data_IF_894881127386
#
_entry.id   IF_894881127386
#
_cell.length_a   1.000
_cell.length_b   1.000
_cell.length_c   1.000
_cell.angle_alpha   90.00
_cell.angle_beta   90.00
_cell.angle_gamma   90.00
#
_symmetry.space_group_name_H-M   'P 1'
#
loop_
_entity.id
_entity.type
_entity.pdbx_description
1 polymer ?
#
# COMPACT_ATOMS: atom_id res chain seq x y z
N UNK A 1 -7.45 2.99 12.34
CA UNK A 1 -7.42 4.25 10.90
C UNK A 1 -7.11 3.89 9.59
N UNK A 2 -5.63 3.65 9.84
CA UNK A 2 -5.31 2.87 8.44
C UNK A 2 -5.43 1.59 8.04
N UNK A 3 -5.39 0.88 8.32
CA UNK A 3 -6.02 -0.74 8.22
C UNK A 3 -7.51 -0.83 7.34
N UNK A 4 -8.81 0.22 8.09
CA UNK A 4 -9.72 0.34 7.44
C UNK A 4 -9.29 1.23 5.93
N UNK A 5 -9.03 1.77 5.99
CA UNK A 5 -8.28 2.37 4.93
C UNK A 5 -7.61 2.09 3.74
N UNK A 6 -6.76 1.16 3.91
CA UNK A 6 -6.30 -0.06 3.38
C UNK A 6 -7.24 -0.72 3.09
N UNK A 7 -7.54 -1.32 3.49
CA UNK A 7 -9.43 -2.17 3.28
C UNK A 7 -9.68 -1.49 1.78
N UNK A 8 -10.26 -0.12 2.22
CA UNK A 8 -11.01 0.33 1.16
C UNK A 8 -10.15 0.49 0.34
N UNK A 9 -8.75 0.71 -0.02
CA UNK A 9 -7.79 0.82 -0.87
C UNK A 9 -7.79 -0.01 -1.89
N UNK A 10 -7.79 -1.43 -1.19
CA UNK A 10 -7.64 -2.74 -1.81
C UNK A 10 -9.28 -2.80 -2.71
N UNK A 11 -10.18 -2.42 -2.30
CA UNK A 11 -11.32 -2.76 -2.76
C UNK A 11 -11.41 -1.70 -4.37
N UNK A 12 -11.13 -0.58 -4.08
CA UNK A 12 -10.96 0.68 -4.98
C UNK A 12 -10.44 0.35 -6.35
N UNK A 13 -8.84 -0.38 -5.79
CA UNK A 13 -8.07 -0.84 -6.82
C UNK A 13 -8.07 -2.27 -7.84
N UNK A 14 -8.56 -2.61 -6.84
CA UNK A 14 -9.42 -3.86 -7.67
C UNK A 14 -10.49 -3.86 -8.73
N UNK A 15 -11.63 -2.57 -7.81
CA UNK A 15 -12.48 -1.83 -8.99
C UNK A 15 -11.39 -1.53 -9.97
N UNK A 16 -10.38 -0.82 -10.17
CA UNK A 16 -10.05 0.30 -11.11
C UNK A 16 -8.89 -0.98 -12.17
N UNK A 17 -8.87 -1.84 -11.61
CA UNK A 17 -7.94 -3.03 -12.44
C UNK A 17 -8.67 -3.56 -13.32
N UNK A 18 -10.17 -3.74 -12.51
CA UNK A 18 -11.04 -4.54 -13.28
C UNK A 18 -11.60 -3.77 -14.59
N UNK A 19 -12.06 -2.55 -14.31
CA UNK A 19 -12.46 -1.37 -14.74
C UNK A 19 -11.20 -1.20 -16.02
N UNK A 20 -10.22 -1.07 -15.76
CA UNK A 20 -8.99 -1.06 -16.98
C UNK A 20 -8.79 -2.15 -17.82
N UNK A 21 -8.99 -3.34 -17.29
CA UNK A 21 -9.24 -4.64 -18.10
C UNK A 21 -10.06 -5.05 -19.21
N UNK A 22 -11.65 -4.41 -18.72
CA UNK A 22 -12.72 -4.40 -19.68
C UNK A 22 -12.47 -2.96 -20.19
N UNK A 23 -12.00 -2.11 -20.45
CA UNK A 23 -11.36 -0.72 -20.61
C UNK A 23 -10.99 -1.49 -22.41
N UNK A 24 -9.35 -2.28 -21.65
CA UNK A 24 -8.64 -2.96 -22.80
C UNK A 24 -9.63 -4.07 -23.76
N UNK A 25 -11.10 -4.50 -23.35
CA UNK A 25 -11.45 -5.50 -24.23
C UNK A 25 -11.31 -6.97 -23.54
N UNK A 26 -10.98 -6.83 -22.25
CA UNK A 26 -10.60 -7.97 -21.16
C UNK A 26 -11.93 -8.48 -20.88
N UNK A 27 -11.78 -10.10 -20.66
CA UNK A 27 -13.36 -11.02 -19.68
C UNK A 27 -13.55 -10.13 -18.53
N UNK A 28 -14.50 -10.04 -17.85
CA UNK A 28 -14.66 -9.93 -16.34
C UNK A 28 -14.38 -11.28 -15.71
N UNK A 29 -13.58 -11.35 -14.66
CA UNK A 29 -13.25 -12.20 -14.14
C UNK A 29 -13.97 -13.39 -13.76
N UNK A 30 -14.76 -12.63 -13.24
CA UNK A 30 -15.73 -14.05 -12.58
C UNK A 30 -15.55 -14.89 -11.39
N UNK A 31 -15.62 -15.95 -11.34
CA UNK A 31 -15.37 -16.39 -9.97
C UNK A 31 -14.07 -15.91 -9.15
N UNK A 32 -12.72 -16.02 -10.16
CA UNK A 32 -11.69 -15.68 -10.11
C UNK A 32 -11.61 -14.40 -8.97
N UNK A 33 -12.76 -13.64 -9.02
CA UNK A 33 -12.92 -12.00 -8.69
C UNK A 33 -12.48 -12.41 -6.82
N UNK A 34 -13.15 -12.96 -6.50
CA UNK A 34 -12.63 -13.35 -4.99
C UNK A 34 -11.38 -13.88 -4.44
N UNK A 35 -10.72 -14.66 -5.19
CA UNK A 35 -9.46 -14.68 -5.14
C UNK A 35 -8.16 -13.14 -5.41
N UNK A 36 -8.55 -12.51 -6.49
CA UNK A 36 -7.95 -11.43 -6.86
C UNK A 36 -8.30 -10.46 -5.93
N UNK A 37 -9.71 -10.21 -5.03
CA UNK A 37 -9.89 -9.56 -3.83
C UNK A 37 -8.74 -9.50 -2.68
N UNK A 38 -9.16 -10.70 -2.88
CA UNK A 38 -8.43 -11.10 -1.13
C UNK A 38 -6.91 -11.00 -1.11
N UNK A 39 -6.42 -11.14 -2.51
CA UNK A 39 -4.99 -10.91 -2.58
C UNK A 39 -4.70 -9.35 -2.21
N UNK A 40 -5.77 -8.67 -3.79
CA UNK A 40 -5.31 -7.42 -3.54
C UNK A 40 -5.74 -6.37 -2.37
N UNK A 41 -6.86 -6.56 -1.61
CA UNK A 41 -7.06 -6.30 -0.26
C UNK A 41 -5.66 -6.48 1.04
N UNK A 42 -5.47 -7.87 0.67
CA UNK A 42 -4.14 -8.52 2.01
C UNK A 42 -2.91 -7.71 1.38
N UNK A 43 -2.63 -7.48 0.35
CA UNK A 43 -1.35 -6.66 0.05
C UNK A 43 -1.52 -5.21 0.18
N UNK A 44 -3.12 -4.53 0.33
CA UNK A 44 -2.55 -3.14 0.99
C UNK A 44 -2.78 -3.42 2.14
N UNK A 45 -3.61 -4.00 2.75
CA UNK A 45 -3.27 -3.64 4.09
C UNK A 45 -2.53 -4.05 5.12
N UNK A 46 -1.55 -4.96 4.51
CA UNK A 46 0.09 -5.58 5.42
C UNK A 46 0.86 -4.57 4.58
N UNK A 47 0.99 -3.78 3.36
CA UNK A 47 2.16 -3.29 2.90
C UNK A 47 1.50 -1.84 3.32
N UNK A 48 0.52 -1.20 3.24
CA UNK A 48 0.37 0.66 3.90
C UNK A 48 0.35 0.75 5.32
N UNK A 49 -0.33 -0.75 6.00
CA UNK A 49 0.45 -0.70 7.48
C UNK A 49 1.62 -0.93 7.84
N UNK A 50 2.43 -1.68 7.06
CA UNK A 50 4.04 -1.56 7.43
C UNK A 50 5.06 -0.20 7.16
N UNK A 51 4.28 -0.04 6.18
CA UNK A 51 4.75 1.87 5.88
C UNK A 51 4.32 2.56 7.08
N UNK A 52 3.46 2.40 7.25
CA UNK A 52 2.98 3.62 8.35
C UNK A 52 3.36 3.46 9.69
N UNK A 53 3.67 1.94 10.34
CA UNK A 53 4.39 1.78 11.06
C UNK A 53 5.76 2.41 11.18
N UNK A 54 6.18 2.01 9.62
CA UNK A 54 7.78 2.33 9.56
C UNK A 54 7.64 4.10 9.75
N UNK A 55 7.33 5.12 8.63
CA UNK A 55 6.84 6.74 9.01
C UNK A 55 6.43 7.12 10.31
N UNK A 56 5.60 6.32 11.11
CA UNK A 56 5.69 6.84 12.63
C UNK A 56 6.32 6.60 13.94
N UNK A 57 7.60 5.52 13.49
CA UNK A 57 8.21 5.28 14.06
C UNK A 57 9.65 5.62 13.88
N UNK A 58 9.75 6.57 12.94
CA UNK A 58 10.66 7.07 11.91
C UNK A 58 11.36 8.75 12.41
N UNK A 59 10.39 9.32 13.47
CA UNK A 59 10.46 10.37 14.14
C UNK A 59 12.17 10.52 14.55
N UNK A 60 12.80 9.65 14.69
CA UNK A 60 14.58 10.13 15.03
C UNK A 60 15.14 9.32 13.78
N UNK A 61 14.70 8.67 12.57
CA UNK A 61 15.97 8.00 11.91
C UNK A 61 14.89 7.70 10.47
N UNK A 62 14.43 8.52 9.11
CA UNK A 62 14.33 8.04 8.28
C UNK A 62 14.39 6.49 7.57
N UNK A 63 16.01 6.25 7.91
CA UNK A 63 16.34 5.05 7.04
C UNK A 63 15.55 3.76 7.94
N UNK A 64 14.98 4.14 9.48
CA UNK A 64 14.21 2.69 9.47
C UNK A 64 12.83 2.84 9.01
N UNK A 65 12.14 4.13 8.63
CA UNK A 65 11.17 3.63 7.48
C UNK A 65 11.25 2.86 6.33
N UNK A 66 12.55 3.33 5.61
CA UNK A 66 12.85 2.75 4.80
C UNK A 66 13.07 0.96 5.02
N UNK A 67 13.58 0.82 6.16
CA UNK A 67 14.21 -0.89 6.26
C UNK A 67 12.55 -1.46 6.48
N UNK A 68 11.11 -0.50 6.96
CA UNK A 68 10.13 -1.27 7.37
C UNK A 68 9.51 -1.37 5.84
N UNK A 69 9.45 -0.51 5.39
CA UNK A 69 8.82 -0.75 3.81
C UNK A 69 9.70 -2.04 2.89
N UNK A 70 11.36 -1.97 3.35
CA UNK A 70 12.17 -2.96 2.46
C UNK A 70 11.53 -4.92 2.99
N UNK A 71 10.98 -4.97 4.37
CA UNK A 71 10.78 -6.09 4.71
C UNK A 71 9.24 -6.27 4.69
N UNK A 72 8.15 -5.60 4.91
CA UNK A 72 7.00 -5.43 4.69
C UNK A 72 6.18 -5.88 3.89
N UNK A 73 6.99 -5.25 2.34
CA UNK A 73 6.62 -5.35 1.05
C UNK A 73 6.42 -7.14 0.42
N UNK A 74 8.21 -7.78 0.60
CA UNK A 74 7.99 -9.04 0.81
C UNK A 74 7.08 -9.80 1.01
N UNK A 75 7.26 -9.55 2.48
CA UNK A 75 5.82 -10.13 3.62
C UNK A 75 4.99 -9.72 3.09
N UNK A 76 3.89 -8.96 2.87
CA UNK A 76 3.02 -8.75 2.19
C UNK A 76 2.45 -9.51 0.94
N UNK A 77 3.81 -9.67 -0.25
CA UNK A 77 3.42 -10.33 -1.29
C UNK A 77 3.23 -11.76 -1.14
N UNK A 78 4.19 -12.39 0.02
CA UNK A 78 3.90 -13.80 0.20
C UNK A 78 2.34 -14.06 0.97
N UNK A 79 1.82 -12.92 1.71
CA UNK A 79 0.46 -13.16 2.51
C UNK A 79 -0.33 -13.30 1.29
N UNK A 80 -0.20 -12.38 0.45
CA UNK A 80 -1.08 -11.77 -0.79
C UNK A 80 -1.12 -12.94 -1.45
N UNK A 81 -0.52 -13.64 -2.10
CA UNK A 81 -0.19 -14.89 -2.19
C UNK A 81 -0.64 -16.10 -2.05
N UNK A 82 -0.48 -16.35 -1.06
CA UNK A 82 -1.50 -17.26 -0.20
C UNK A 82 -2.46 -17.03 0.07
N UNK A 83 -3.35 -15.83 0.65
CA UNK A 83 -4.44 -15.85 0.37
C UNK A 83 -5.13 -16.04 -0.91
N UNK A 84 -4.81 -15.29 -1.80
CA UNK A 84 -4.71 -15.61 -3.13
C UNK A 84 -5.49 -17.28 -3.60
N UNK A 85 -4.02 -18.27 -3.03
CA UNK A 85 -4.04 -19.65 -3.58
C UNK A 85 -5.52 -20.44 -2.54
N UNK A 86 -5.36 -20.09 -1.09
CA UNK A 86 -6.43 -20.50 -0.22
C UNK A 86 -7.83 -20.11 -1.08
N UNK A 87 -7.68 -19.04 -1.24
CA UNK A 87 -9.46 -18.67 -2.39
C UNK A 87 -9.75 -19.42 -3.40
N UNK A 88 -8.43 -19.69 -4.19
CA UNK A 88 -8.45 -20.68 -5.63
C UNK A 88 -8.84 -22.08 -5.59
N UNK A 89 -8.00 -22.49 -4.36
CA UNK A 89 -8.18 -24.23 -3.29
C UNK A 89 -9.92 -23.81 -3.20
N UNK A 90 -10.63 -23.18 -2.79
CA UNK A 90 -12.08 -23.40 -2.24
C UNK A 90 -12.90 -23.31 -3.67
N UNK A 91 -12.84 -22.77 -4.64
CA UNK A 91 -13.10 -22.23 -5.84
C UNK A 91 -12.86 -23.30 -6.96
N UNK A 92 -11.98 -24.22 -6.48
CA UNK A 92 -11.79 -25.57 -7.19
C UNK A 92 -10.93 -24.63 -8.54
N UNK A 93 -10.42 -23.81 -8.78
CA UNK A 93 -9.54 -23.26 -10.02
C UNK A 93 -8.08 -23.49 -9.96
N UNK A 94 -6.97 -23.80 -11.51
CA UNK A 94 -5.56 -24.07 -10.19
C UNK A 94 -5.08 -23.06 -10.78
N UNK A 95 -4.17 -22.81 -10.18
CA UNK A 95 -3.33 -21.11 -10.04
C UNK A 95 -2.92 -21.10 -11.28
N UNK A 96 -2.74 -20.06 -12.61
CA UNK A 96 -2.15 -19.99 -13.50
C UNK A 96 -0.39 -19.54 -13.20
N UNK A 97 0.49 -20.43 -13.85
CA UNK A 97 1.49 -19.63 -13.87
C UNK A 97 1.76 -18.41 -13.90
N UNK A 98 2.88 -18.13 -12.62
CA UNK A 98 3.38 -16.60 -12.89
C UNK A 98 4.44 -16.46 -13.92
N UNK A 99 4.54 -15.05 -14.65
CA UNK A 99 5.32 -14.95 -15.96
C UNK A 99 6.56 -14.65 -14.77
N UNK A 100 6.31 -14.25 -13.05
CA UNK A 100 7.62 -13.78 -12.77
C UNK A 100 7.74 -14.71 -11.60
N UNK A 101 8.80 -14.95 -11.31
CA UNK A 101 9.55 -15.38 -9.69
C UNK A 101 8.91 -14.68 -9.14
N UNK A 102 8.46 -15.78 -7.79
CA UNK A 102 7.94 -14.75 -6.74
C UNK A 102 8.96 -13.93 -6.15
N UNK A 103 10.31 -14.69 -6.12
CA UNK A 103 11.91 -13.98 -5.32
C UNK A 103 11.79 -12.53 -5.79
N UNK A 104 11.63 -12.58 -7.53
CA UNK A 104 12.09 -11.29 -8.72
C UNK A 104 10.84 -10.30 -7.94
N UNK A 105 9.64 -10.58 -7.84
CA UNK A 105 8.90 -9.46 -7.83
C UNK A 105 9.17 -8.70 -6.65
N UNK A 106 9.29 -10.59 -5.26
CA UNK A 106 9.59 -9.45 -3.82
C UNK A 106 10.63 -8.71 -3.69
N UNK A 107 11.56 -9.02 -4.60
CA UNK A 107 12.84 -8.10 -4.39
C UNK A 107 13.04 -6.82 -5.44
N UNK A 108 12.10 -6.26 -6.29
CA UNK A 108 11.76 -5.27 -6.91
C UNK A 108 10.50 -4.44 -5.81
N UNK A 109 9.62 -5.18 -5.35
CA UNK A 109 8.68 -4.18 -4.54
C UNK A 109 9.46 -4.07 -3.31
N UNK A 110 10.19 -4.53 -2.58
CA UNK A 110 11.21 -4.64 -1.61
C UNK A 110 11.48 -3.11 -1.59
N UNK A 111 12.51 -3.44 -2.62
CA UNK A 111 12.91 -1.91 -2.89
C UNK A 111 12.25 -0.66 -3.44
N UNK A 112 11.45 -0.77 -3.94
CA UNK A 112 10.18 -0.16 -4.14
C UNK A 112 9.20 0.52 -3.04
N UNK A 113 8.93 -0.41 -2.51
CA UNK A 113 8.13 0.28 -0.98
C UNK A 113 9.06 0.59 -0.07
N UNK A 114 10.32 0.02 -0.02
CA UNK A 114 11.34 0.55 0.94
C UNK A 114 11.61 1.87 0.60
N UNK A 115 12.16 2.74 -0.37
CA UNK A 115 12.50 3.88 -1.22
C UNK A 115 11.10 4.80 -1.03
N UNK A 116 9.95 4.18 -1.00
CA UNK A 116 8.52 4.84 -0.77
C UNK A 116 8.77 5.43 1.11
N UNK A 117 8.95 4.09 1.62
CA UNK A 117 8.56 4.82 3.21
C UNK A 117 9.61 5.85 3.85
N UNK A 118 10.79 5.50 3.30
CA UNK A 118 11.68 6.58 3.16
C UNK A 118 11.46 8.02 2.75
N UNK A 119 11.00 8.11 1.62
CA UNK A 119 10.39 9.43 0.87
C UNK A 119 9.19 10.16 1.36
N UNK A 120 8.00 8.92 2.03
CA UNK A 120 6.92 9.92 2.51
C UNK A 120 7.71 10.22 4.22
N UNK A 121 8.95 9.20 5.24
CA UNK A 121 9.08 10.08 6.64
C UNK A 121 9.64 11.42 6.22
N UNK A 122 10.53 11.65 5.09
CA UNK A 122 11.11 13.02 4.94
C UNK A 122 9.85 13.83 4.43
N UNK A 123 8.99 13.65 4.14
CA UNK A 123 7.55 14.44 3.48
C UNK A 123 6.45 15.12 5.13
N UNK A 124 6.91 13.39 5.89
CA UNK A 124 6.18 13.64 6.98
C UNK A 124 7.13 14.66 7.81
N UNK A 125 8.38 14.74 8.30
CA UNK A 125 9.17 15.32 8.67
C UNK A 125 9.46 16.77 8.68
N UNK A 126 9.06 17.04 7.19
CA UNK A 126 8.97 18.26 6.51
C UNK A 126 7.10 18.77 6.89
N UNK A 127 7.08 18.54 7.89
CA UNK A 127 5.63 18.83 8.23
C UNK A 127 4.48 18.96 6.82
N UNK A 128 4.97 18.72 5.68
CA UNK A 128 3.66 19.16 4.66
C UNK A 128 2.41 18.56 4.60
N UNK A 129 1.44 19.73 4.60
CA UNK A 129 0.34 19.45 4.64
C UNK A 129 -0.44 19.38 3.58
N UNK A 130 0.25 18.87 2.23
CA UNK A 130 -0.81 19.07 0.84
C UNK A 130 -0.40 17.34 0.71
N UNK A 131 -1.58 16.99 0.06
CA UNK A 131 -1.83 15.86 -0.53
C UNK A 131 -1.08 15.55 -1.99
N UNK A 132 -0.92 16.90 -2.79
CA UNK A 132 0.23 16.51 -3.82
C UNK A 132 1.49 16.16 -3.79
N UNK A 133 2.51 16.26 -2.63
CA UNK A 133 3.68 15.62 -2.72
C UNK A 133 3.49 14.56 -2.39
N UNK A 134 2.63 13.79 -1.78
CA UNK A 134 2.61 12.48 -1.12
C UNK A 134 1.81 11.57 -2.56
N UNK A 135 0.79 11.86 -3.02
CA UNK A 135 0.37 11.28 -4.33
C UNK A 135 1.33 11.29 -4.90
N UNK A 136 2.52 12.27 -5.49
CA UNK A 136 3.35 12.53 -6.65
C UNK A 136 4.35 11.45 -6.61
N UNK A 137 4.86 11.78 -5.09
CA UNK A 137 5.87 10.38 -5.15
C UNK A 137 5.56 9.14 -5.31
N UNK A 138 4.58 8.62 -4.76
CA UNK A 138 4.29 7.16 -4.28
C UNK A 138 3.93 7.20 -6.30
N UNK A 139 3.36 7.81 -6.95
CA UNK A 139 2.94 7.72 -8.71
C UNK A 139 4.17 7.46 -9.15
N UNK A 140 5.47 8.51 -8.94
CA UNK A 140 6.57 8.75 -9.19
C UNK A 140 7.42 7.24 -9.49
N UNK A 141 7.16 6.72 -7.96
CA UNK A 141 7.89 5.44 -7.20
C UNK A 141 7.34 4.10 -8.32
N UNK A 142 6.09 4.35 -8.40
CA UNK A 142 5.53 3.32 -8.99
C UNK A 142 5.38 3.23 -10.76
N UNK A 143 5.60 4.22 -11.17
CA UNK A 143 6.30 4.62 -12.65
C UNK A 143 7.48 3.91 -12.37
N UNK A 144 8.80 4.00 -12.08
CA UNK A 144 9.63 3.97 -12.17
C UNK A 144 9.89 2.28 -11.62
N UNK A 145 9.64 1.68 -10.97
CA UNK A 145 9.88 0.39 -10.48
C UNK A 145 8.84 -0.18 -10.95
N UNK A 146 7.52 -0.08 -11.16
CA UNK A 146 6.45 -0.70 -11.88
C UNK A 146 7.35 -1.07 -13.90
N UNK A 147 7.81 0.63 -13.92
CA UNK A 147 8.53 0.35 -15.63
C UNK A 147 9.64 -1.18 -15.46
N UNK A 148 10.10 -1.38 -14.23
CA UNK A 148 10.95 -2.39 -13.96
C UNK A 148 10.23 -3.71 -14.00
N UNK A 149 9.28 -3.56 -13.38
CA UNK A 149 8.44 -5.17 -13.27
C UNK A 149 7.70 -4.93 -14.51
N UNK A 150 7.46 -4.69 -15.42
CA UNK A 150 6.42 -4.29 -16.67
C UNK A 150 7.57 -4.91 -17.52
N UNK A 151 8.65 -4.40 -17.78
CA UNK A 151 9.61 -4.87 -18.50
C UNK A 151 10.56 -6.22 -18.51
N UNK A 152 10.35 -6.70 -17.27
CA UNK A 152 11.06 -8.27 -16.17
C UNK A 152 9.46 -9.09 -17.26
N UNK A 153 8.49 -8.65 -16.94
CA UNK A 153 6.92 -9.32 -17.44
C UNK A 153 6.99 -9.59 -18.47
N UNK A 154 7.70 -8.50 -19.70
CA UNK A 154 7.59 -8.90 -21.06
C UNK A 154 8.54 -9.63 -21.67
N UNK A 155 9.90 -9.53 -20.81
CA UNK A 155 11.16 -10.61 -21.32
C UNK A 155 10.70 -12.40 -21.36
N UNK A 156 9.82 -11.92 -20.01
CA UNK A 156 9.28 -13.73 -19.00
C UNK A 156 8.31 -14.31 -20.29
N UNK A 157 7.78 -13.43 -20.24
CA UNK A 157 6.16 -13.26 -21.17
C UNK A 157 7.28 -14.11 -22.98
N UNK A 158 7.99 -13.18 -23.28
CA UNK A 158 8.41 -13.56 -24.56
C UNK A 158 9.18 -15.02 -24.67
N UNK A 159 10.06 -15.22 -23.36
CA UNK A 159 10.95 -16.87 -23.31
C UNK A 159 10.10 -17.78 -23.03
N UNK A 160 8.76 -17.47 -22.83
CA UNK A 160 7.53 -18.43 -22.69
C UNK A 160 7.00 -18.53 -24.46
N UNK A 161 7.15 -17.65 -25.39
CA UNK A 161 6.73 -17.65 -26.59
C UNK A 161 4.98 -17.38 -26.30
N UNK A 162 4.73 -16.62 -25.05
CA UNK A 162 3.34 -15.77 -25.37
C UNK A 162 3.95 -14.31 -25.51
N UNK A 163 3.05 -13.79 -25.70
CA UNK A 163 2.12 -12.11 -25.57
C UNK A 163 1.39 -11.23 -24.42
N UNK A 164 1.60 -10.27 -23.99
CA UNK A 164 0.82 -9.63 -23.07
C UNK A 164 -0.35 -9.11 -23.56
N UNK A 165 -1.28 -9.41 -23.46
CA UNK A 165 -2.42 -8.80 -24.04
C UNK A 165 -3.14 -7.61 -23.67
N UNK A 166 -3.29 -7.09 -24.17
CA UNK A 166 -3.48 -5.22 -24.06
C UNK A 166 -4.85 -4.77 -22.80
N UNK A 167 -5.61 -6.60 -22.29
CA UNK A 167 -6.32 -6.11 -21.30
C UNK A 167 -5.47 -6.31 -19.99
N UNK A 168 -3.90 -6.73 -20.08
CA UNK A 168 -3.06 -7.21 -19.13
C UNK A 168 -2.05 -6.24 -18.86
N UNK A 169 -2.06 -5.62 -19.52
CA UNK A 169 -1.24 -4.29 -19.38
C UNK A 169 -1.94 -3.47 -18.96
N UNK A 170 -3.10 -2.85 -18.99
CA UNK A 170 -3.99 -1.46 -18.34
C UNK A 170 -4.00 -2.12 -16.86
N UNK A 171 -4.15 -3.37 -16.98
CA UNK A 171 -4.32 -3.69 -15.24
C UNK A 171 -3.27 -3.54 -14.83
N UNK A 172 -2.35 -3.91 -15.50
CA UNK A 172 -1.03 -3.96 -14.45
C UNK A 172 -0.02 -2.56 -14.41
N UNK A 173 -0.57 -1.83 -15.61
CA UNK A 173 -0.39 -0.53 -15.11
C UNK A 173 -1.24 0.25 -13.92
N UNK A 174 -2.42 0.36 -14.15
CA UNK A 174 -3.27 0.62 -12.97
C UNK A 174 -3.03 0.01 -11.46
N UNK A 175 -2.50 -0.90 -11.33
CA UNK A 175 -1.85 -1.66 -10.17
C UNK A 175 -0.74 -1.44 -9.90
N UNK A 176 0.40 -0.93 -10.65
CA UNK A 176 1.62 -0.30 -10.73
C UNK A 176 1.93 1.40 -9.88
N UNK A 177 1.07 1.83 -10.70
CA UNK A 177 0.93 3.20 -10.01
C UNK A 177 0.11 3.62 -9.14
N UNK A 178 -1.41 2.71 -9.08
CA UNK A 178 -2.18 3.36 -8.39
C UNK A 178 -1.67 2.31 -6.91
N UNK A 179 -1.14 1.56 -6.87
CA UNK A 179 -0.62 0.84 -5.12
C UNK A 179 -0.03 1.81 -4.67
N UNK A 180 1.05 2.20 -5.30
CA UNK A 180 2.65 2.98 -4.37
C UNK A 180 1.87 4.28 -3.81
N UNK A 181 0.87 5.37 -4.82
CA UNK A 181 0.37 6.18 -4.78
C UNK A 181 -0.97 6.36 -3.60
N UNK A 182 -1.38 5.14 -3.77
CA UNK A 182 -2.43 4.90 -2.79
C UNK A 182 -2.02 4.76 -1.54
N UNK A 183 -1.13 4.27 -1.08
CA UNK A 183 -0.66 3.99 -0.08
C UNK A 183 -0.03 5.10 0.71
N UNK A 184 0.52 5.79 0.10
CA UNK A 184 1.79 7.76 -0.07
C UNK A 184 0.03 8.11 0.49
N UNK A 185 -0.80 8.09 -0.46
CA UNK A 185 -2.44 8.96 0.48
C UNK A 185 -2.96 9.00 1.73
N UNK A 186 -2.75 7.35 1.36
CA UNK A 186 -3.51 6.93 3.22
C UNK A 186 -2.27 7.54 3.75
N UNK A 187 -1.18 7.47 4.10
CA UNK A 187 0.00 7.76 4.89
C UNK A 187 -0.31 9.48 5.34
N UNK A 188 -0.56 10.34 4.53
CA UNK A 188 -1.30 11.98 4.15
C UNK A 188 -2.14 11.44 5.56
N UNK A 189 -3.43 10.94 5.06
CA UNK A 189 -4.49 11.22 5.80
C UNK A 189 -4.17 10.78 7.27
N UNK A 190 -3.33 9.72 7.23
CA UNK A 190 -2.93 9.24 8.69
C UNK A 190 -2.48 10.36 9.30
N UNK A 191 -1.30 11.60 9.08
CA UNK A 191 -0.72 12.47 9.45
C UNK A 191 -1.80 13.88 9.54
N UNK A 192 -2.78 13.67 9.06
CA UNK A 192 -3.97 14.54 8.75
C UNK A 192 -4.40 14.35 10.18
N UNK A 193 -4.74 13.18 10.17
CA UNK A 193 -5.70 12.85 11.75
C UNK A 193 -4.31 12.94 13.07
N UNK A 194 -3.42 12.66 13.00
CA UNK A 194 -2.45 13.18 13.98
C UNK A 194 -2.64 14.27 14.39
N UNK A 195 -2.31 15.22 13.47
CA UNK A 195 -1.94 16.89 13.59
C UNK A 195 -3.60 17.13 14.20
N UNK A 196 -4.52 16.97 13.39
CA UNK A 196 -5.97 17.23 14.00
C UNK A 196 -6.22 16.81 15.68
N UNK A 197 -5.32 15.65 15.94
CA UNK A 197 -5.93 14.94 17.25
C UNK A 197 -4.78 15.69 18.94
N UNK A 198 -3.73 16.25 17.86
CA UNK A 198 -2.99 17.16 19.17
C UNK A 198 -3.39 18.31 18.78
N UNK A 199 -3.99 18.75 17.99
CA UNK A 199 -4.54 20.34 18.57
C UNK A 199 -5.66 20.36 19.17
N UNK A 200 -6.77 19.07 19.16
CA UNK A 200 -7.62 19.16 20.29
C UNK A 200 -6.98 18.85 21.24
N UNK A 201 -6.24 17.82 21.94
CA UNK A 201 -5.14 18.00 23.06
C UNK A 201 -4.98 18.89 23.28
N UNK A 202 -4.72 19.60 22.84
CA UNK A 202 -3.64 21.74 23.02
C UNK A 202 -5.27 22.22 23.67
N UNK A 203 -6.14 21.97 22.88
CA UNK A 203 -7.20 22.85 23.53
C UNK A 203 -8.56 22.35 24.53
N UNK A 204 -8.37 21.18 24.94
CA UNK A 204 -9.01 20.43 26.05
C UNK A 204 -8.57 21.52 26.74
N UNK A 205 -9.76 22.48 27.69
CA UNK A 205 -9.66 23.14 28.70
C UNK A 205 -9.11 21.91 29.88
N UNK A 206 -8.43 22.46 30.80
CA UNK A 206 -7.50 21.95 31.83
C UNK A 206 -9.17 22.18 32.75
N UNK A 207 -9.48 20.63 32.91
CA UNK A 207 -10.76 20.96 33.76
C UNK A 207 -10.46 20.82 35.47
N UNK A 208 -10.27 22.04 35.71
CA UNK A 208 -9.86 22.34 36.93
C UNK A 208 -9.97 21.04 38.16
N UNK A 209 -8.92 20.41 38.75
CA UNK A 209 -8.73 19.82 39.56
C UNK A 209 -8.98 20.92 40.86
N UNK A 210 -9.70 21.96 41.17
CA UNK A 210 -9.62 22.53 42.79
C UNK A 210 -10.61 21.53 43.51
N UNK A 211 -10.04 20.48 44.01
CA UNK A 211 -10.52 20.26 45.27
C UNK A 211 -10.32 21.18 46.11
N UNK A 212 -11.48 21.38 47.15
CA UNK A 212 -11.10 21.81 48.30
C UNK A 212 -10.17 21.82 49.37
N UNK A 213 -8.88 22.75 49.37
CA UNK A 213 -8.29 22.25 50.57
C UNK A 213 -9.14 22.07 51.91
N UNK A 214 -9.46 21.10 53.09
CA UNK A 214 -9.55 21.37 54.29
C UNK A 214 -8.59 22.74 55.07
N UNK A 215 -9.11 23.50 56.40
CA UNK A 215 -8.37 23.71 57.09
C UNK A 215 -8.07 23.33 57.79
N UNK A 216 -6.78 22.83 58.19
CA UNK A 216 -5.96 22.25 59.77
C UNK A 216 -4.81 23.24 59.80
N UNK A 217 -4.48 23.92 60.94
CA UNK A 217 -5.58 23.65 61.91
C UNK A 217 -4.84 25.40 63.26
N UNK A 218 -5.59 25.62 63.85
CA UNK A 218 -5.33 26.42 65.23
C UNK A 218 -4.52 25.55 66.43
#
# INVERSE_FOLDING_TARGET
MIALLAVGLGFVMQALVILARLLGGGAFPGVTLLADLAQTVTWSVIVCAGVAVGVSVSKARKALAGLMGLLFAPLALALAKASQRAMLAVIGVLEQPAALSLATVGVVRAFEYGLLAWLLAILTEKEVVRPGPYIGTGAAIGISFGSILFWLTWQASLAEGAQLALPQILGMIVNEIGAPAGCALLIYIGQLAGHSFSIYKKHQPVTSTAGPQPPAGA
#
